data_IF_808916071521
#
_entry.id   IF_808916071521
#
_cell.length_a   1.000
_cell.length_b   1.000
_cell.length_c   1.000
_cell.angle_alpha   90.00
_cell.angle_beta   90.00
_cell.angle_gamma   90.00
#
_symmetry.space_group_name_H-M   'P 1'
#
loop_
_entity.id
_entity.type
_entity.pdbx_description
1 polymer ?
#
# COMPACT_ATOMS: atom_id res chain seq x y z
N UNK A 1 -21.86 6.04 11.57
CA UNK A 1 -21.18 5.04 11.33
C UNK A 1 -21.08 4.41 9.88
N UNK A 2 -19.35 4.44 9.75
CA UNK A 2 -18.99 3.68 9.30
C UNK A 2 -17.11 3.46 8.86
N UNK A 3 -16.81 2.99 10.09
CA UNK A 3 -14.96 3.23 10.44
C UNK A 3 -14.98 2.03 9.59
N UNK A 4 -14.60 2.06 8.07
CA UNK A 4 -13.93 0.89 6.95
C UNK A 4 -13.02 1.18 6.36
N UNK A 5 -11.90 2.42 7.22
CA UNK A 5 -10.74 1.31 6.54
C UNK A 5 -9.90 0.58 6.88
N UNK A 6 -10.33 -0.53 6.28
CA UNK A 6 -9.89 -1.96 6.97
C UNK A 6 -8.05 -1.79 7.22
N UNK A 7 -8.10 -1.54 8.33
CA UNK A 7 -6.41 -1.75 9.37
C UNK A 7 -5.46 -3.04 9.21
N UNK A 8 -5.84 -3.51 7.57
CA UNK A 8 -4.86 -4.64 7.55
C UNK A 8 -3.54 -3.99 7.28
N UNK A 9 -2.86 -4.27 8.27
CA UNK A 9 -1.29 -4.28 8.12
C UNK A 9 -0.26 -5.79 7.26
N UNK A 10 0.36 -5.11 6.09
CA UNK A 10 1.01 -5.77 5.42
C UNK A 10 2.20 -6.00 5.60
N UNK A 11 2.94 -7.04 5.60
CA UNK A 11 4.74 -6.95 5.20
C UNK A 11 5.05 -6.96 4.04
N UNK A 12 6.66 -6.38 3.80
CA UNK A 12 6.76 -6.49 2.71
C UNK A 12 6.81 -7.44 1.43
N UNK A 13 6.47 -8.62 2.69
CA UNK A 13 6.74 -10.41 1.18
C UNK A 13 5.05 -10.32 1.05
N UNK A 14 4.39 -10.19 2.27
CA UNK A 14 2.77 -10.07 1.98
C UNK A 14 2.19 -8.95 0.44
N UNK A 15 2.31 -7.79 0.60
CA UNK A 15 1.93 -7.00 -0.45
C UNK A 15 2.26 -7.02 -1.39
N UNK A 16 4.06 -7.89 -1.89
CA UNK A 16 4.28 -8.31 -3.10
C UNK A 16 3.16 -9.15 -3.87
N UNK A 17 2.70 -10.50 -2.75
CA UNK A 17 1.62 -11.67 -3.18
C UNK A 17 0.78 -11.23 -3.59
N UNK A 18 -0.06 -9.76 -3.33
CA UNK A 18 -1.46 -8.92 -3.37
C UNK A 18 -1.13 -8.34 -4.81
N UNK A 19 0.13 -7.36 -5.06
CA UNK A 19 0.36 -7.00 -5.92
C UNK A 19 0.53 -8.12 -7.56
N UNK A 20 0.69 -9.32 -7.11
CA UNK A 20 0.82 -10.23 -7.56
C UNK A 20 -0.62 -10.94 -8.39
N UNK A 21 -1.45 -10.67 -7.22
CA UNK A 21 -3.01 -11.19 -7.83
C UNK A 21 -3.33 -10.23 -8.47
N UNK A 22 -3.55 -8.94 -8.25
CA UNK A 22 -4.61 -8.00 -8.37
C UNK A 22 -3.50 -6.63 -9.54
N UNK A 23 -2.04 -6.91 -9.49
CA UNK A 23 -1.49 -6.17 -10.51
C UNK A 23 -1.30 -4.68 -9.56
N UNK A 24 -0.50 -3.83 -10.22
CA UNK A 24 -0.38 -2.40 -9.77
C UNK A 24 -1.42 -1.69 -9.89
N UNK A 25 -1.63 -0.90 -8.17
CA UNK A 25 -2.69 0.47 -8.65
C UNK A 25 -2.44 1.03 -9.43
N UNK A 26 -1.82 1.27 -10.97
CA UNK A 26 -0.79 2.28 -11.59
C UNK A 26 -1.97 2.33 -12.88
N UNK A 27 -3.44 1.82 -13.04
CA UNK A 27 -3.48 2.24 -14.27
C UNK A 27 -4.60 3.30 -13.89
N UNK A 28 -4.03 4.87 -14.40
CA UNK A 28 -4.59 6.02 -13.88
C UNK A 28 -5.96 6.23 -14.79
N UNK A 29 -6.98 6.42 -14.07
CA UNK A 29 -8.38 6.63 -14.44
C UNK A 29 -8.61 8.27 -15.27
N UNK A 30 -7.38 8.55 -15.88
CA UNK A 30 -7.73 10.17 -16.15
C UNK A 30 -8.60 10.97 -16.72
N UNK A 31 -9.43 9.91 -17.50
CA UNK A 31 -10.90 10.84 -17.94
C UNK A 31 -11.86 10.37 -16.60
N UNK A 32 -11.73 9.35 -15.85
CA UNK A 32 -12.69 9.25 -15.00
C UNK A 32 -13.84 8.77 -15.36
N UNK A 33 -13.27 7.75 -16.25
CA UNK A 33 -14.55 6.42 -17.06
C UNK A 33 -15.02 5.53 -16.07
N UNK A 34 -14.15 5.26 -15.36
CA UNK A 34 -14.45 4.22 -14.33
C UNK A 34 -14.81 4.64 -12.73
N UNK A 35 -15.29 5.82 -12.70
CA UNK A 35 -16.18 6.51 -11.40
C UNK A 35 -14.89 7.21 -10.75
N UNK A 36 -15.11 7.57 -9.34
CA UNK A 36 -14.19 8.66 -8.24
C UNK A 36 -12.61 7.89 -8.20
N UNK A 37 -11.62 8.28 -8.61
CA UNK A 37 -10.55 8.01 -8.08
C UNK A 37 -10.34 7.24 -6.79
N UNK A 38 -9.98 6.04 -6.68
CA UNK A 38 -9.42 5.61 -5.61
C UNK A 38 -8.01 5.13 -5.15
N UNK A 39 -7.77 6.42 -3.98
CA UNK A 39 -6.44 6.27 -4.02
C UNK A 39 -5.85 5.08 -2.81
N UNK A 40 -5.51 3.65 -3.11
CA UNK A 40 -4.51 3.07 -1.63
C UNK A 40 -3.32 4.07 -1.23
N UNK A 41 -3.67 4.62 -0.37
CA UNK A 41 -2.55 4.50 1.07
C UNK A 41 -1.88 3.25 1.74
N UNK A 42 -0.32 2.87 1.10
CA UNK A 42 0.29 2.19 1.72
C UNK A 42 1.43 2.38 2.85
N UNK A 43 1.39 2.38 4.03
CA UNK A 43 2.34 2.57 5.17
C UNK A 43 3.51 1.41 4.96
N UNK A 44 4.60 1.56 4.77
CA UNK A 44 5.31 0.52 4.43
C UNK A 44 6.48 1.11 5.82
N UNK A 45 6.99 -0.11 6.85
CA UNK A 45 7.75 -0.43 7.59
C UNK A 45 8.94 -1.05 7.62
N UNK A 46 10.41 -0.85 7.30
CA UNK A 46 11.23 -1.65 7.08
C UNK A 46 12.27 -1.26 7.82
N UNK A 47 12.82 -2.30 9.18
CA UNK A 47 13.61 -1.56 9.69
C UNK A 47 15.41 -1.49 9.20
N UNK A 48 15.68 -2.13 8.23
CA UNK A 48 17.04 -2.11 7.80
C UNK A 48 17.08 -0.43 7.02
N UNK A 49 16.25 0.31 7.08
CA UNK A 49 16.34 2.25 7.20
C UNK A 49 17.02 2.04 8.63
N UNK A 50 16.56 1.93 9.91
CA UNK A 50 16.75 2.03 11.09
C UNK A 50 17.79 1.56 11.23
N UNK A 51 18.27 0.71 11.01
CA UNK A 51 19.83 -0.15 11.41
C UNK A 51 20.66 1.11 11.58
N UNK A 52 21.20 1.77 10.48
CA UNK A 52 22.23 2.61 9.97
C UNK A 52 21.83 3.51 11.34
N UNK A 53 20.96 3.96 12.17
CA UNK A 53 21.16 4.61 13.08
C UNK A 53 20.93 3.81 14.58
N UNK A 54 20.92 2.63 14.77
CA UNK A 54 21.27 1.97 16.30
C UNK A 54 22.76 1.78 16.40
N UNK A 55 23.67 2.45 16.15
CA UNK A 55 24.89 2.42 17.05
C UNK A 55 24.88 3.34 17.64
N UNK A 56 24.84 2.99 19.59
CA UNK A 56 25.34 3.32 20.52
C UNK A 56 25.93 2.37 20.88
#
# INVERSE_FOLDING_TARGET
>A
MANHIAKQVYTKNEIKEIIRQYGFPQEWNMKGDHGPERYIEVQVWDEEVIKRFLND
#
